data_IF_637271516899
#
_entry.id   IF_637271516899
#
_cell.length_a   1.000
_cell.length_b   1.000
_cell.length_c   1.000
_cell.angle_alpha   90.00
_cell.angle_beta   90.00
_cell.angle_gamma   90.00
#
_symmetry.space_group_name_H-M   'P 1'
#
loop_
_entity.id
_entity.type
_entity.pdbx_description
1 polymer ?
#
# COMPACT_ATOMS: atom_id res chain seq x y z
N UNK A 1 34.33 2.85 1.51
CA UNK A 1 33.52 2.24 0.69
C UNK A 1 33.15 1.24 0.88
N UNK A 2 31.35 1.83 1.40
CA UNK A 2 30.31 1.11 1.39
C UNK A 2 29.29 1.29 0.24
N UNK A 3 29.14 -0.23 -0.26
CA UNK A 3 27.88 -0.03 -1.62
C UNK A 3 26.66 0.13 -1.18
N UNK A 4 26.20 1.00 -1.66
CA UNK A 4 24.66 0.77 -1.19
C UNK A 4 23.74 0.07 -2.00
N UNK A 5 23.14 -1.02 -1.27
CA UNK A 5 22.88 -1.70 -2.49
C UNK A 5 21.60 -1.00 -3.97
N UNK A 6 21.86 -1.06 -5.01
CA UNK A 6 21.44 -0.87 -5.81
C UNK A 6 19.88 -1.05 -6.05
N UNK A 7 18.97 -0.07 -5.63
CA UNK A 7 17.22 -0.55 -5.96
C UNK A 7 16.97 -1.25 -5.16
N UNK A 8 16.91 -1.14 -3.83
CA UNK A 8 15.67 -1.60 -2.81
C UNK A 8 14.69 -1.20 -2.83
N UNK A 9 13.72 -2.02 -3.70
CA UNK A 9 11.80 -2.39 -3.83
C UNK A 9 11.38 -1.76 -2.80
N UNK A 10 11.15 -0.84 -3.19
CA UNK A 10 10.47 -0.23 -1.95
C UNK A 10 8.83 -0.37 -1.43
N UNK A 11 8.57 -2.21 -2.14
CA UNK A 11 7.41 -2.61 -1.34
C UNK A 11 8.26 -3.77 -0.46
N UNK A 12 9.59 -3.76 -0.29
CA UNK A 12 9.67 -3.96 0.78
C UNK A 12 9.59 -3.36 2.31
N UNK A 13 9.67 -2.03 2.08
CA UNK A 13 8.94 -0.92 3.47
C UNK A 13 7.57 -1.50 3.31
N UNK A 14 6.43 -2.24 2.17
CA UNK A 14 5.33 -2.20 2.99
C UNK A 14 5.38 -3.01 4.19
N UNK A 15 4.29 -2.55 5.10
CA UNK A 15 4.54 -3.26 6.75
C UNK A 15 2.93 -3.22 6.67
N UNK A 16 2.27 -4.05 7.46
CA UNK A 16 0.87 -4.82 7.77
C UNK A 16 0.96 -3.96 8.98
N UNK A 17 -0.11 -3.64 9.88
CA UNK A 17 0.18 -3.42 11.40
C UNK A 17 -1.28 -3.66 11.85
N UNK A 18 -1.72 -4.74 13.23
CA UNK A 18 -2.74 -4.49 13.39
C UNK A 18 -3.28 -3.60 14.20
N UNK A 19 -4.53 -3.21 13.64
CA UNK A 19 -5.14 -1.97 14.44
C UNK A 19 -6.77 -2.53 14.94
N UNK A 20 -7.01 -1.28 16.30
CA UNK A 20 -8.36 -1.51 16.13
C UNK A 20 -9.74 -2.22 15.90
N UNK A 21 -9.45 -2.07 14.68
CA UNK A 21 -11.02 -2.50 13.72
C UNK A 21 -10.54 -2.79 12.08
N UNK A 22 -9.15 -3.45 12.00
CA UNK A 22 -8.86 -3.66 11.00
C UNK A 22 -6.90 -4.37 10.74
N UNK A 23 -6.77 -3.30 9.83
CA UNK A 23 -5.06 -3.39 9.47
C UNK A 23 -4.64 -2.20 8.94
N UNK A 24 -3.68 -1.74 9.61
CA UNK A 24 -2.93 -0.57 8.85
C UNK A 24 -2.04 -1.01 7.92
N UNK A 25 -2.20 -0.10 6.60
CA UNK A 25 -1.15 -0.44 5.51
C UNK A 25 0.30 0.69 6.02
N UNK A 26 1.85 0.48 6.16
CA UNK A 26 2.68 1.67 6.25
C UNK A 26 3.86 1.50 5.33
N UNK A 27 4.18 2.56 4.87
CA UNK A 27 5.01 2.45 3.54
C UNK A 27 6.46 3.50 4.21
N UNK A 28 6.82 2.62 4.35
CA UNK A 28 8.51 3.57 4.75
C UNK A 28 7.75 4.58 6.09
N UNK A 29 7.40 4.19 7.29
CA UNK A 29 6.87 4.57 8.38
C UNK A 29 5.59 5.22 8.13
N UNK A 30 4.98 5.65 7.07
CA UNK A 30 3.96 6.84 6.16
C UNK A 30 2.72 5.77 6.72
N UNK A 31 1.69 6.06 7.33
CA UNK A 31 0.34 5.45 7.09
C UNK A 31 -0.24 5.66 5.87
N UNK A 32 -0.46 4.57 4.62
CA UNK A 32 -0.98 5.21 3.41
C UNK A 32 -2.12 4.41 2.86
N UNK A 33 -2.90 3.68 3.60
CA UNK A 33 -4.16 3.33 3.49
C UNK A 33 -4.88 2.00 5.01
N UNK A 34 -6.02 1.69 4.37
CA UNK A 34 -6.63 1.00 5.96
C UNK A 34 -7.53 -0.40 5.37
N UNK A 35 -7.26 -1.42 6.20
CA UNK A 35 -8.36 -2.45 6.09
C UNK A 35 -9.39 -2.04 7.03
N UNK A 36 -10.81 -1.65 6.87
CA UNK A 36 -11.33 -2.13 8.16
C UNK A 36 -12.18 -3.19 8.10
N UNK A 37 -12.69 -3.54 9.15
CA UNK A 37 -13.79 -4.81 9.55
C UNK A 37 -15.23 -3.86 9.26
N UNK A 38 -15.21 -2.47 8.60
CA UNK A 38 -16.58 -2.58 7.75
C UNK A 38 -17.21 -3.11 7.43
N UNK A 39 -18.51 -3.80 7.27
CA UNK A 39 -19.31 -4.39 5.77
C UNK A 39 -18.47 -5.53 5.28
N UNK A 40 -17.61 -5.89 5.35
CA UNK A 40 -17.02 -7.17 4.78
C UNK A 40 -15.64 -7.31 4.49
N UNK A 41 -15.10 -6.48 5.53
CA UNK A 41 -13.73 -5.71 4.55
C UNK A 41 -13.23 -4.80 3.89
N UNK A 42 -12.81 -2.92 4.39
CA UNK A 42 -13.49 -2.24 3.20
C UNK A 42 -11.71 -1.29 3.44
N UNK A 43 -11.23 -2.10 2.23
CA UNK A 43 -10.05 -1.23 1.72
C UNK A 43 -10.29 0.35 1.22
N UNK A 44 -9.25 0.87 1.90
CA UNK A 44 -9.07 2.10 1.73
C UNK A 44 -8.19 3.09 1.68
N UNK A 45 -7.42 3.85 0.82
CA UNK A 45 -6.49 4.52 0.67
C UNK A 45 -6.65 5.66 1.06
N UNK A 46 -5.40 6.73 1.88
CA UNK A 46 -5.70 7.99 2.79
C UNK A 46 -5.66 8.63 1.74
N UNK A 47 -5.44 9.01 0.67
CA UNK A 47 -5.72 9.66 -0.12
C UNK A 47 -7.53 9.69 -0.89
N UNK A 48 -8.40 8.82 -0.36
CA UNK A 48 -9.49 8.34 -1.29
C UNK A 48 -9.10 7.71 -2.54
N UNK A 49 -8.41 7.72 -3.15
CA UNK A 49 -7.98 6.88 -4.38
C UNK A 49 -8.85 5.51 -4.66
N UNK A 50 -8.39 4.82 -3.46
CA UNK A 50 -8.84 3.58 -3.54
C UNK A 50 -9.91 3.57 -2.27
N UNK A 51 -11.28 3.04 -2.61
CA UNK A 51 -12.20 2.76 -1.64
C UNK A 51 -13.02 1.73 -1.99
N UNK A 52 -13.24 0.28 -1.50
CA UNK A 52 -13.90 -0.93 -2.10
C UNK A 52 -14.13 -2.14 -1.01
N UNK A 53 -15.71 -2.06 -0.63
CA UNK A 53 -15.87 -3.32 0.02
C UNK A 53 -15.55 -4.62 -0.53
N UNK A 54 -15.25 -5.64 0.59
CA UNK A 54 -14.54 -7.03 -0.13
C UNK A 54 -15.23 -8.45 0.72
N UNK A 55 -14.90 -9.41 0.52
CA UNK A 55 -15.15 -10.25 0.92
C UNK A 55 -14.23 -11.39 1.72
N UNK A 56 -13.21 -10.47 1.92
CA UNK A 56 -11.91 -11.17 3.07
C UNK A 56 -11.39 -10.14 3.01
N UNK A 57 -10.36 -9.91 4.32
CA UNK A 57 -9.04 -9.16 4.41
C UNK A 57 -7.76 -9.49 3.32
N UNK A 58 -7.45 -10.43 2.66
CA UNK A 58 -6.86 -10.73 1.73
C UNK A 58 -7.44 -10.05 0.87
N UNK A 59 -8.48 -10.14 0.41
CA UNK A 59 -9.11 -9.24 -1.10
C UNK A 59 -8.54 -8.07 -0.87
N UNK A 60 -9.27 -6.92 0.09
CA UNK A 60 -8.61 -5.45 0.65
C UNK A 60 -7.33 -5.29 0.54
N UNK A 61 -6.75 -6.39 1.02
CA UNK A 61 -4.94 -5.95 1.20
C UNK A 61 -4.43 -6.01 -0.25
N UNK A 62 -4.89 -6.84 -1.25
CA UNK A 62 -4.50 -7.29 -2.24
C UNK A 62 -5.05 -5.87 -3.38
N UNK A 63 -6.13 -5.53 -3.15
CA UNK A 63 -6.38 -3.94 -3.93
C UNK A 63 -5.60 -3.02 -3.42
N UNK A 64 -5.46 -2.85 -2.28
CA UNK A 64 -4.31 -1.60 -1.74
C UNK A 64 -2.74 -2.11 -1.99
N UNK A 65 -2.23 -3.09 -2.06
CA UNK A 65 -1.10 -3.42 -2.89
C UNK A 65 -1.10 -3.20 -4.29
N UNK A 66 -2.25 -4.02 -5.28
CA UNK A 66 -2.69 -3.41 -6.42
C UNK A 66 -2.15 -1.87 -6.95
N UNK A 67 -2.78 -1.28 -6.01
CA UNK A 67 -2.89 0.25 -6.43
C UNK A 67 -1.29 0.74 -5.78
N UNK A 68 -0.44 0.08 -5.27
CA UNK A 68 0.48 0.69 -4.99
C UNK A 68 1.47 0.85 -5.34
N UNK A 69 1.26 -0.64 -6.29
CA UNK A 69 2.34 -1.16 -6.99
C UNK A 69 2.02 0.02 -8.44
N UNK A 70 1.14 0.28 -8.71
CA UNK A 70 0.51 0.71 -10.04
C UNK A 70 1.14 2.33 -9.86
N UNK A 71 0.65 3.20 -8.15
CA UNK A 71 1.69 4.44 -8.08
C UNK A 71 2.61 4.83 -8.38
N UNK A 72 3.53 3.29 -7.76
CA UNK A 72 5.29 3.12 -7.96
C UNK A 72 5.76 3.10 -10.17
N UNK A 73 4.81 2.42 -10.47
CA UNK A 73 5.22 2.21 -11.68
C UNK A 73 4.97 3.84 -12.66
N UNK A 74 3.86 4.28 -12.09
CA UNK A 74 3.52 5.82 -12.65
C UNK A 74 4.88 6.44 -12.26
N UNK A 75 5.19 6.61 -11.24
CA UNK A 75 6.29 7.50 -10.60
C UNK A 75 7.33 7.11 -10.94
N UNK A 76 7.95 5.91 -11.32
CA UNK A 76 8.95 5.40 -12.12
C UNK A 76 8.72 5.77 -13.59
N UNK A 77 8.15 5.45 -13.94
CA UNK A 77 7.73 6.23 -15.29
C UNK A 77 7.96 7.63 -15.82
N UNK A 78 7.39 8.63 -14.60
CA UNK A 78 7.24 10.01 -14.72
C UNK A 78 9.47 9.99 -14.56
N UNK A 79 9.54 9.68 -14.10
CA UNK A 79 11.17 9.75 -13.46
C UNK A 79 12.27 9.81 -14.71
N UNK A 80 11.85 8.36 -15.85
CA UNK A 80 12.60 8.15 -16.93
C UNK A 80 12.09 9.37 -17.88
N UNK A 81 11.12 9.98 -17.64
CA UNK A 81 10.97 10.77 -19.48
C UNK A 81 11.37 12.28 -18.64
N UNK A 82 12.23 12.74 -17.08
CA UNK A 82 12.45 13.69 -17.19
C UNK A 82 14.26 13.49 -17.28
#
# INVERSE_FOLDING_TARGET
>A
MSDLPAGTDAFHDLAWVEADDGLDAFLGGHLVGMVTHEQGFAARSLDGTVEGSHHSVEAARAELEGWLRWVRALSAQRRRNH
#
